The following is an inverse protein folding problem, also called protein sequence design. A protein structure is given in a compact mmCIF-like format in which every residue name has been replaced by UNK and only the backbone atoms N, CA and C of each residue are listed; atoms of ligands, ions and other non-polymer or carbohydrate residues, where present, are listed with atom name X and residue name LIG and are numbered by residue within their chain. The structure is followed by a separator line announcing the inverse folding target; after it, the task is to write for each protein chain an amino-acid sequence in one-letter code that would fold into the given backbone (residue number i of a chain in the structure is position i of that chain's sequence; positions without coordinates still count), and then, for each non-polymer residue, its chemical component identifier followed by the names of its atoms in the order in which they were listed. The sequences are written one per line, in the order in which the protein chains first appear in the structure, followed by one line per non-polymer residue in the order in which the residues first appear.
data_IF_443327625637
#
_entry.id   IF_443327625637
#
_cell.length_a   1.000
_cell.length_b   1.000
_cell.length_c   1.000
_cell.angle_alpha   90.00
_cell.angle_beta   90.00
_cell.angle_gamma   90.00
#
_symmetry.space_group_name_H-M   'P 1'
#
loop_
_entity.id
_entity.type
_entity.pdbx_description
1 polymer ?
#
# COMPACT_ATOMS: atom_id res chain seq x y z
N UNK A 1 0.46 -4.33 -10.48
CA UNK A 1 0.28 -3.88 -9.10
C UNK A 1 0.95 -5.71 -8.66
N UNK A 2 1.87 -6.09 -8.02
CA UNK A 2 1.68 -7.75 -7.46
C UNK A 2 1.10 -7.87 -6.44
N UNK A 3 0.08 -8.71 -6.33
CA UNK A 3 -1.39 -8.28 -5.07
C UNK A 3 -0.18 -9.98 -4.13
N UNK A 4 -0.39 -9.47 -2.90
CA UNK A 4 0.57 -10.35 -2.09
C UNK A 4 -0.95 -11.18 -0.81
N UNK A 5 -0.72 -12.13 -0.50
CA UNK A 5 -1.46 -12.56 0.59
C UNK A 5 -1.70 -11.76 1.90
N UNK A 6 -2.44 -11.25 2.24
CA UNK A 6 -2.18 -10.38 3.71
C UNK A 6 -1.85 -9.25 3.32
N UNK A 7 -1.76 -8.87 2.21
CA UNK A 7 -1.67 -7.67 1.73
C UNK A 7 -2.80 -6.79 2.06
N UNK A 8 -2.24 -5.36 3.40
CA UNK A 8 -3.93 -4.67 3.42
C UNK A 8 -4.05 -3.86 1.79
N UNK A 9 -5.31 -3.30 1.77
CA UNK A 9 -5.38 -2.63 0.34
C UNK A 9 -6.90 -1.92 0.53
N UNK A 10 -6.80 -0.81 -0.02
CA UNK A 10 -8.01 0.51 -0.29
C UNK A 10 -8.66 0.98 -1.23
N UNK A 11 -9.82 1.02 -1.55
CA UNK A 11 -10.50 1.10 -3.05
C UNK A 11 -10.52 3.01 -2.70
N UNK A 12 -9.77 3.51 -3.89
CA UNK A 12 -10.40 4.59 -3.91
C UNK A 12 -11.80 5.43 -4.17
N UNK A 13 -12.31 6.15 -3.62
CA UNK A 13 -13.47 7.01 -3.74
C UNK A 13 -14.70 6.52 -2.62
N UNK A 14 -13.97 5.24 -2.13
CA UNK A 14 -15.00 4.45 -1.13
C UNK A 14 -14.46 4.10 0.19
N UNK A 15 -14.80 4.29 1.30
CA UNK A 15 -14.57 3.83 2.47
C UNK A 15 -15.08 2.62 2.83
N UNK A 16 -14.46 1.37 2.05
CA UNK A 16 -14.56 0.35 3.30
C UNK A 16 -13.64 0.17 4.49
N UNK A 17 -13.06 0.62 5.43
CA UNK A 17 -12.30 0.29 5.94
C UNK A 17 -10.93 -0.29 5.48
N UNK A 18 -10.67 -1.03 6.34
CA UNK A 18 -9.18 -1.44 6.32
C UNK A 18 -9.60 -2.88 5.13
N UNK A 19 -9.09 -3.12 4.44
CA UNK A 19 -9.38 -4.62 3.53
C UNK A 19 -8.38 -5.43 3.28
N UNK A 20 -8.03 -6.37 2.99
CA UNK A 20 -7.08 -7.53 2.89
C UNK A 20 -7.28 -8.66 1.74
N UNK A 21 -6.14 -8.52 1.50
CA UNK A 21 -6.31 -9.90 -0.07
C UNK A 21 -5.78 -11.20 0.84
N UNK A 22 -7.30 -12.13 0.68
CA UNK A 22 -7.29 -13.22 1.26
C UNK A 22 -6.30 -14.31 0.30
N UNK A 23 -6.61 -14.14 -0.93
CA UNK A 23 -6.12 -15.36 -2.20
C UNK A 23 -5.39 -14.31 -3.43
N UNK A 24 -4.52 -14.93 -3.91
CA UNK A 24 -3.62 -13.85 -4.87
C UNK A 24 -3.11 -15.27 -6.05
N UNK A 25 -3.63 -15.13 -7.12
CA UNK A 25 -2.85 -15.32 -8.05
C UNK A 25 -2.95 -14.91 -9.69
N UNK A 26 -2.27 -16.07 -10.97
CA UNK A 26 -2.26 -14.83 -12.03
C UNK A 26 -3.34 -14.25 -12.37
N UNK A 27 -4.19 -14.60 -12.15
CA UNK A 27 -5.92 -14.48 -12.70
C UNK A 27 -7.05 -13.89 -11.84
N UNK A 28 -6.68 -14.10 -10.84
CA UNK A 28 -8.15 -13.65 -9.30
C UNK A 28 -7.00 -13.58 -8.18
N UNK A 29 -7.73 -12.52 -7.51
CA UNK A 29 -7.25 -11.92 -6.55
C UNK A 29 -8.69 -11.70 -5.65
N UNK A 30 -8.69 -11.89 -4.54
CA UNK A 30 -9.65 -11.81 -3.76
C UNK A 30 -9.70 -11.09 -1.96
N UNK A 31 -10.06 -9.96 -2.27
CA UNK A 31 -10.31 -9.10 -1.17
C UNK A 31 -11.40 -9.08 0.09
N UNK A 32 -10.84 -9.13 1.19
CA UNK A 32 -12.03 -9.16 2.20
C UNK A 32 -11.84 -8.03 2.78
N UNK A 33 -13.15 -7.37 2.97
CA UNK A 33 -13.74 -5.62 3.82
C UNK A 33 -14.45 -6.69 5.02
N UNK A 34 -13.84 -6.41 6.32
CA UNK A 34 -14.63 -6.97 7.68
C UNK A 34 -15.37 -6.09 8.27
N UNK A 35 -15.25 -4.53 7.70
CA UNK A 35 -16.03 -3.54 8.51
C UNK A 35 -17.84 -3.57 7.67
N UNK A 36 -18.14 -4.78 6.80
CA UNK A 36 -19.35 -4.65 5.89
C UNK A 36 -19.50 -5.87 5.61
N UNK A 37 -18.24 -7.05 5.89
CA UNK A 37 -18.59 -8.13 5.47
C UNK A 37 -17.99 -8.73 4.35
N UNK A 38 -17.75 -7.67 3.25
CA UNK A 38 -17.43 -7.60 1.82
C UNK A 38 -16.30 -8.75 1.06
N UNK A 39 -17.29 -9.70 0.40
CA UNK A 39 -15.94 -10.19 -0.35
C UNK A 39 -16.00 -9.78 -1.64
N UNK A 40 -14.89 -9.52 -2.79
CA UNK A 40 -14.64 -8.81 -3.87
C UNK A 40 -14.00 -9.82 -4.57
N UNK A 41 -14.19 -10.12 -5.76
CA UNK A 41 -13.20 -10.98 -6.97
C UNK A 41 -12.88 -10.62 -7.67
N UNK A 42 -11.85 -10.67 -8.17
CA UNK A 42 -11.80 -10.13 -10.04
C UNK A 42 -9.96 -10.37 -10.43
N UNK A 43 -9.98 -10.31 -11.61
CA UNK A 43 -8.55 -10.48 -11.96
C UNK A 43 -7.80 -9.16 -11.28
N UNK A 44 -6.63 -9.07 -11.60
CA UNK A 44 -5.41 -8.20 -10.65
C UNK A 44 -5.83 -6.61 -11.77
N UNK A 45 -5.68 -6.53 -13.01
CA UNK A 45 -5.96 -5.80 -13.77
C UNK A 45 -7.55 -5.09 -13.67
N UNK A 46 -8.44 -5.69 -13.45
CA UNK A 46 -10.13 -5.04 -13.21
C UNK A 46 -10.03 -4.48 -11.85
N UNK A 47 -9.67 -5.30 -10.91
CA UNK A 47 -9.02 -4.74 -9.52
C UNK A 47 -8.68 -3.16 -9.33
N UNK A 48 -7.55 -3.37 -10.15
CA UNK A 48 -6.94 -1.98 -10.60
C UNK A 48 -7.64 -0.31 -11.60
N UNK A 49 -8.05 -1.36 -12.29
CA UNK A 49 -9.13 -0.48 -12.42
C UNK A 49 -10.44 0.23 -12.25
N UNK A 50 -10.90 -0.15 -10.98
CA UNK A 50 -11.99 -0.24 -10.16
C UNK A 50 -11.13 0.34 -9.04
N UNK A 51 -10.23 0.91 -8.59
CA UNK A 51 -9.65 1.27 -8.16
C UNK A 51 -9.09 1.33 -6.48
N UNK A 52 -9.16 -0.07 -6.60
CA UNK A 52 -8.33 -0.93 -5.38
C UNK A 52 -6.65 -0.81 -5.84
N UNK A 53 -5.87 -0.19 -4.75
CA UNK A 53 -4.48 -0.14 -4.47
C UNK A 53 -4.03 -0.71 -2.86
N UNK A 54 -2.72 -1.06 -3.33
CA UNK A 54 -1.93 -1.35 -1.79
C UNK A 54 -1.48 -0.36 -1.00
N UNK A 55 -2.05 -0.45 0.10
CA UNK A 55 -1.81 0.65 1.13
C UNK A 55 -0.33 0.38 1.60
N UNK A 56 0.77 0.80 0.78
CA UNK A 56 2.03 0.54 1.19
C UNK A 56 2.02 1.89 2.46
N UNK A 57 2.37 1.15 3.77
CA UNK A 57 2.89 1.48 4.95
C UNK A 57 3.73 3.22 4.34
N UNK A 58 2.66 4.30 4.81
CA UNK A 58 3.17 5.53 4.99
C UNK A 58 4.54 6.01 5.28
N UNK A 59 5.32 4.95 6.01
CA UNK A 59 6.49 4.99 6.71
C UNK A 59 7.78 5.41 5.73
N UNK A 60 7.60 4.96 4.38
CA UNK A 60 8.50 5.08 3.27
C UNK A 60 9.40 6.63 3.05
N UNK A 61 8.25 7.42 3.24
CA UNK A 61 8.50 9.01 2.92
C UNK A 61 8.63 9.44 4.02
N UNK A 62 8.52 9.27 5.17
CA UNK A 62 8.58 10.14 6.38
C UNK A 62 10.69 9.43 6.35
N UNK A 63 10.95 8.01 6.38
CA UNK A 63 12.04 8.01 6.77
C UNK A 63 12.98 8.76 5.74
N UNK A 64 12.81 8.86 4.43
CA UNK A 64 13.58 9.50 3.02
C UNK A 64 13.62 10.68 3.69
N UNK A 65 12.55 11.35 4.14
CA UNK A 65 12.76 12.77 4.54
C UNK A 65 13.54 13.20 5.76
N UNK A 66 13.46 12.08 6.45
CA UNK A 66 14.33 12.34 7.59
C UNK A 66 15.76 12.01 7.38
N UNK A 67 16.05 10.83 6.67
CA UNK A 67 17.10 10.52 5.85
C UNK A 67 17.98 12.31 5.21
N UNK A 68 17.19 12.12 4.39
CA UNK A 68 17.19 13.48 3.66
C UNK A 68 17.65 15.01 4.28
N UNK A 69 16.77 15.19 5.74
CA UNK A 69 16.87 16.01 6.76
C UNK A 69 18.57 16.47 7.46
N UNK A 70 18.54 15.17 7.77
CA UNK A 70 19.63 14.78 8.99
C UNK A 70 21.15 14.59 7.86
N UNK A 71 21.27 14.18 6.38
CA UNK A 71 22.51 14.31 5.53
C UNK A 71 22.59 15.77 5.56
N UNK A 72 21.96 16.81 5.39
CA UNK A 72 22.43 18.17 5.17
C UNK A 72 22.93 18.92 6.70
N UNK A 73 22.52 18.25 8.07
CA UNK A 73 22.95 18.77 9.22
C UNK A 73 24.40 18.13 9.02
N UNK A 74 24.73 17.22 8.57
CA UNK A 74 26.34 16.71 8.78
C UNK A 74 26.79 16.68 7.00
N UNK A 75 26.71 18.23 6.93
CA UNK A 75 27.85 19.02 6.73
C UNK A 75 28.99 18.99 7.51
N UNK A 76 30.63 18.32 7.23
CA UNK A 76 31.61 18.28 8.27
C UNK A 76 31.80 19.81 8.14
N UNK A 77 32.52 20.83 9.15
CA UNK A 77 33.23 21.70 8.97
C UNK A 77 34.19 21.47 8.31
N UNK A 78 34.68 22.47 7.96
CA UNK A 78 36.53 21.78 7.33
C UNK A 78 37.00 22.94 7.78
N UNK A 79 37.81 22.59 8.45
CA UNK A 79 39.29 22.83 9.35
C UNK A 79 38.73 22.14 11.19
N UNK A 80 39.22 22.02 11.50
CA UNK A 80 40.67 22.12 12.40
C UNK A 80 41.70 20.78 12.22
#
# INVERSE_FOLDING_TARGET
MNWEEGQTVECEGLDWGPCYVTMSNQHMVVIYCPRYEMVTTASPNQLEQAGWKSTAPKKVVWMQKWRQANRQKRKPVPGV
#
